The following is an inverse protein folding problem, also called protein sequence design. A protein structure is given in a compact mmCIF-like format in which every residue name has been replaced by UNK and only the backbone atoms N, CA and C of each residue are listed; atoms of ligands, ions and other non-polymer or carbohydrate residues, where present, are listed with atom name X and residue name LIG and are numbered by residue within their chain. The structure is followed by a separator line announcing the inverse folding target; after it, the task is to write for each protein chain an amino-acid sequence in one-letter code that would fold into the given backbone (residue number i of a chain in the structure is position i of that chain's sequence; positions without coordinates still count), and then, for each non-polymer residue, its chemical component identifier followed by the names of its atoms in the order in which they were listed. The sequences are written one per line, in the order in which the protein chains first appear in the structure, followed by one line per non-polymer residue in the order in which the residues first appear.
data_IF_310080433165
#
_entry.id   IF_310080433165
#
_cell.length_a   1.000
_cell.length_b   1.000
_cell.length_c   1.000
_cell.angle_alpha   90.00
_cell.angle_beta   90.00
_cell.angle_gamma   90.00
#
_symmetry.space_group_name_H-M   'P 1'
#
loop_
_entity.id
_entity.type
_entity.pdbx_description
1 polymer ?
#
# COMPACT_ATOMS: atom_id res chain seq x y z
N UNK A 1 -8.88 10.30 72.80
CA UNK A 1 -8.01 9.66 72.76
C UNK A 1 -7.92 9.00 71.57
N UNK A 2 -8.11 8.44 70.40
CA UNK A 2 -8.14 7.95 69.33
C UNK A 2 -7.78 6.31 69.80
N UNK A 3 -8.22 5.55 69.37
CA UNK A 3 -7.28 3.94 70.10
C UNK A 3 -6.75 3.85 68.15
N UNK A 4 -5.37 2.97 68.51
CA UNK A 4 -4.47 3.09 67.62
C UNK A 4 -5.16 2.48 66.50
N UNK A 5 -5.98 2.19 66.57
CA UNK A 5 -7.10 1.07 64.83
C UNK A 5 -7.96 2.09 64.48
N UNK A 6 -8.26 3.00 64.96
CA UNK A 6 -9.13 4.16 64.38
C UNK A 6 -7.98 4.86 63.70
N UNK A 7 -7.16 5.68 64.22
CA UNK A 7 -5.77 6.24 63.64
C UNK A 7 -5.13 5.93 62.40
N UNK A 8 -5.06 4.34 62.66
CA UNK A 8 -5.11 3.50 60.76
C UNK A 8 -5.79 3.53 59.89
N UNK A 9 -7.29 3.46 60.62
CA UNK A 9 -8.41 3.24 59.42
C UNK A 9 -8.09 4.82 58.69
N UNK A 10 -8.24 6.22 59.45
CA UNK A 10 -8.05 6.95 58.79
C UNK A 10 -7.20 7.78 58.06
N UNK A 11 -5.65 7.26 58.43
CA UNK A 11 -4.72 7.54 57.73
C UNK A 11 -4.45 6.17 56.38
N UNK A 12 -5.13 5.13 56.32
CA UNK A 12 -5.34 4.20 55.25
C UNK A 12 -6.34 5.03 54.28
N UNK A 13 -7.18 5.71 54.55
CA UNK A 13 -8.42 5.89 53.92
C UNK A 13 -8.18 7.81 53.20
N UNK A 14 -7.31 8.58 54.39
CA UNK A 14 -6.59 9.66 53.66
C UNK A 14 -5.31 9.27 52.29
N UNK A 15 -4.85 8.59 52.48
CA UNK A 15 -3.81 7.97 51.47
C UNK A 15 -5.00 7.39 50.33
N UNK A 16 -5.59 6.83 50.28
CA UNK A 16 -6.33 6.26 49.55
C UNK A 16 -6.98 7.09 48.39
N UNK A 17 -7.52 8.37 49.25
CA UNK A 17 -8.29 10.08 48.81
C UNK A 17 -7.07 10.56 48.02
N UNK A 18 -5.64 10.68 48.59
CA UNK A 18 -4.55 11.01 47.95
C UNK A 18 -4.35 10.44 46.90
N UNK A 19 -4.43 9.34 46.71
CA UNK A 19 -3.53 8.84 45.24
C UNK A 19 -4.86 8.42 44.05
N UNK A 20 -5.99 9.04 44.38
CA UNK A 20 -7.04 9.24 43.58
C UNK A 20 -6.91 10.39 42.91
N UNK A 21 -6.71 11.47 44.07
CA UNK A 21 -6.42 13.15 43.54
C UNK A 21 -5.50 12.61 42.36
N UNK A 22 -4.37 12.49 42.87
CA UNK A 22 -3.14 12.18 42.27
C UNK A 22 -3.04 11.74 40.61
N UNK A 23 -3.66 10.57 41.06
CA UNK A 23 -3.96 9.43 39.79
C UNK A 23 -4.92 10.07 38.86
N UNK A 24 -6.29 11.49 38.96
CA UNK A 24 -6.88 12.34 38.57
C UNK A 24 -5.82 13.01 37.63
N UNK A 25 -5.29 13.88 38.66
CA UNK A 25 -3.99 14.93 37.98
C UNK A 25 -3.13 14.03 36.93
N UNK A 26 -2.55 13.37 37.41
CA UNK A 26 -1.84 12.55 36.36
C UNK A 26 -2.62 12.18 35.15
N UNK A 27 -3.67 12.01 35.34
CA UNK A 27 -4.35 11.36 33.96
C UNK A 27 -4.69 11.92 33.28
N UNK A 28 -5.44 13.10 34.01
CA UNK A 28 -5.61 14.30 33.59
C UNK A 28 -4.64 15.39 32.41
N UNK A 29 -3.58 15.34 32.71
CA UNK A 29 -2.29 15.94 32.16
C UNK A 29 -1.19 14.50 31.95
N UNK A 30 -1.41 13.84 31.59
CA UNK A 30 -0.31 12.72 30.85
C UNK A 30 -1.57 12.61 29.70
N UNK A 31 -2.64 12.53 29.02
CA UNK A 31 -3.12 12.56 28.16
C UNK A 31 -3.03 13.94 27.28
N UNK A 32 -2.09 13.65 26.04
CA UNK A 32 -2.44 14.37 24.76
C UNK A 32 -4.13 14.77 24.28
N UNK A 33 -4.10 16.14 24.88
CA UNK A 33 -5.62 16.68 24.25
C UNK A 33 -5.93 17.39 22.54
N UNK A 34 -6.03 15.98 22.10
CA UNK A 34 -5.96 16.27 20.59
C UNK A 34 -7.04 17.10 20.13
N UNK A 35 -6.68 17.50 19.48
CA UNK A 35 -8.33 18.92 18.52
C UNK A 35 -9.03 17.56 18.40
N UNK A 36 -10.28 18.18 18.00
CA UNK A 36 -11.41 17.24 17.33
C UNK A 36 -10.74 17.14 15.77
N UNK A 37 -10.08 18.55 15.30
CA UNK A 37 -9.86 18.54 13.92
C UNK A 37 -8.24 17.52 13.77
N UNK A 38 -7.41 18.10 14.83
CA UNK A 38 -6.03 17.02 14.72
C UNK A 38 -6.92 14.92 14.87
N UNK A 39 -7.33 14.82 15.45
CA UNK A 39 -8.27 13.57 15.46
C UNK A 39 -8.86 13.18 13.79
N UNK A 40 -9.43 14.02 13.44
CA UNK A 40 -9.88 14.09 12.12
C UNK A 40 -8.79 13.32 11.16
N UNK A 41 -7.87 14.85 10.91
CA UNK A 41 -6.90 14.27 9.98
C UNK A 41 -5.87 13.44 10.39
N UNK A 42 -5.86 12.83 11.62
CA UNK A 42 -4.91 11.78 12.04
C UNK A 42 -5.90 10.38 11.13
N UNK A 43 -6.92 10.45 11.71
CA UNK A 43 -7.98 9.93 11.26
C UNK A 43 -7.90 9.32 9.82
N UNK A 44 -7.68 10.30 8.70
CA UNK A 44 -7.55 10.30 7.73
C UNK A 44 -6.21 9.99 7.01
N UNK A 45 -5.08 10.45 7.76
CA UNK A 45 -4.13 9.82 7.33
C UNK A 45 -3.81 8.46 8.01
N UNK A 46 -4.32 7.76 8.96
CA UNK A 46 -4.20 6.61 9.45
C UNK A 46 -5.07 5.58 8.11
N UNK A 47 -6.11 5.97 7.61
CA UNK A 47 -7.01 4.99 6.47
C UNK A 47 -6.36 5.40 5.32
N UNK A 48 -5.20 6.13 4.98
CA UNK A 48 -4.12 6.12 3.96
C UNK A 48 -2.94 4.96 4.12
N UNK A 49 -3.03 4.61 5.33
CA UNK A 49 -1.70 3.97 5.53
C UNK A 49 -2.13 2.44 4.77
N UNK A 50 -0.79 2.06 4.12
CA UNK A 50 -0.39 0.95 3.54
C UNK A 50 -1.10 -0.43 4.08
N UNK A 51 -0.76 -0.07 5.68
CA UNK A 51 -1.16 -1.34 6.61
C UNK A 51 -2.91 -1.58 7.27
N UNK A 52 -3.71 -0.28 7.21
CA UNK A 52 -4.76 -0.18 7.55
C UNK A 52 -5.31 -0.56 5.77
N UNK A 53 -5.28 -0.10 4.56
CA UNK A 53 -5.71 -0.55 3.28
C UNK A 53 -5.48 -1.71 3.49
N UNK A 54 -4.48 -2.72 3.50
CA UNK A 54 -3.92 -4.25 3.85
C UNK A 54 -4.97 -4.78 4.74
N UNK A 55 -4.84 -4.44 5.71
CA UNK A 55 -6.08 -5.14 6.86
C UNK A 55 -7.66 -4.82 6.55
N UNK A 56 -7.88 -3.70 5.65
CA UNK A 56 -9.41 -3.62 5.53
C UNK A 56 -9.91 -4.16 4.51
N UNK A 57 -8.73 -4.33 3.32
CA UNK A 57 -8.76 -5.09 2.05
C UNK A 57 -8.03 -7.01 1.93
N UNK A 58 -8.04 -7.18 3.48
CA UNK A 58 -6.92 -8.60 2.86
C UNK A 58 -7.36 -9.46 1.67
N UNK A 59 -8.67 -9.82 1.84
CA UNK A 59 -9.86 -10.45 1.13
C UNK A 59 -9.55 -10.12 -0.50
N UNK A 60 -9.43 -8.93 -0.96
CA UNK A 60 -9.09 -8.64 -2.19
C UNK A 60 -7.73 -8.66 -2.56
N UNK A 61 -6.99 -8.39 -1.61
CA UNK A 61 -5.34 -8.29 -2.15
C UNK A 61 -5.27 -9.94 -2.20
N UNK A 62 -5.52 -11.15 -1.43
CA UNK A 62 -5.98 -12.52 -1.45
C UNK A 62 -6.71 -12.76 -3.04
N UNK A 63 -7.76 -12.44 -3.15
CA UNK A 63 -8.04 -12.40 -4.46
C UNK A 63 -7.77 -12.29 -5.58
N UNK A 64 -6.72 -10.99 -5.39
CA UNK A 64 -5.72 -10.72 -6.71
C UNK A 64 -4.68 -11.89 -6.79
N UNK A 65 -3.96 -12.34 -6.10
CA UNK A 65 -2.79 -13.30 -5.80
C UNK A 65 -3.68 -14.73 -5.93
N UNK A 66 -4.61 -14.62 -5.75
CA UNK A 66 -5.50 -16.06 -6.20
C UNK A 66 -5.72 -16.20 -7.55
N UNK A 67 -5.84 -14.79 -8.56
CA UNK A 67 -6.34 -14.76 -9.67
C UNK A 67 -4.76 -14.88 -10.67
N UNK A 68 -3.78 -14.83 -10.34
CA UNK A 68 -2.19 -14.98 -10.67
C UNK A 68 -2.09 -16.57 -10.77
N UNK A 69 -2.11 -16.81 -12.28
CA UNK A 69 -2.46 -17.92 -12.87
C UNK A 69 -1.01 -18.39 -13.53
N UNK A 70 0.27 -19.24 -12.98
CA UNK A 70 1.51 -19.80 -13.35
C UNK A 70 1.67 -20.18 -15.44
N UNK A 71 0.33 -20.96 -15.44
CA UNK A 71 0.27 -21.18 -16.66
C UNK A 71 -0.18 -20.12 -18.05
N UNK A 72 -0.65 -19.14 -17.42
CA UNK A 72 -0.98 -17.97 -17.99
C UNK A 72 0.62 -17.41 -18.40
N UNK A 73 1.18 -17.01 -17.09
CA UNK A 73 2.39 -16.06 -17.28
C UNK A 73 3.56 -17.35 -18.44
N UNK A 74 3.66 -18.34 -18.47
CA UNK A 74 4.55 -19.33 -19.21
C UNK A 74 4.13 -19.37 -20.70
N UNK A 75 2.46 -19.17 -21.04
CA UNK A 75 2.54 -19.03 -22.11
C UNK A 75 2.63 -18.04 -22.55
N UNK A 76 2.28 -16.55 -21.84
CA UNK A 76 2.79 -15.46 -22.15
C UNK A 76 4.32 -15.25 -22.65
N UNK A 77 5.15 -15.81 -21.47
CA UNK A 77 6.09 -15.76 -22.23
C UNK A 77 6.87 -16.24 -23.18
N UNK A 78 6.35 -17.06 -23.72
CA UNK A 78 6.15 -18.24 -25.14
C UNK A 78 6.08 -17.43 -25.99
N UNK A 79 4.67 -16.87 -25.72
CA UNK A 79 4.54 -15.51 -27.33
C UNK A 79 5.29 -14.56 -27.34
N UNK A 80 5.51 -13.91 -26.10
CA UNK A 80 6.38 -12.61 -26.21
C UNK A 80 7.98 -12.80 -26.72
N UNK A 81 8.38 -13.59 -26.25
CA UNK A 81 9.79 -14.15 -26.78
C UNK A 81 10.09 -15.48 -28.07
N UNK A 82 8.86 -15.20 -28.87
CA UNK A 82 8.67 -16.41 -29.76
C UNK A 82 9.96 -15.95 -31.16
N UNK A 83 9.97 -14.58 -30.58
CA UNK A 83 10.65 -13.96 -32.25
C UNK A 83 11.04 -12.30 -31.66
N UNK A 84 12.39 -12.44 -32.18
CA UNK A 84 13.35 -10.86 -31.78
C UNK A 84 12.24 -10.00 -31.99
N UNK A 85 12.47 -9.08 -30.96
CA UNK A 85 11.23 -7.75 -31.02
C UNK A 85 12.54 -6.57 -30.68
N UNK A 86 12.95 -6.15 -31.47
CA UNK A 86 14.13 -4.80 -31.13
C UNK A 86 13.13 -3.59 -31.77
N UNK A 87 13.03 -2.81 -30.84
CA UNK A 87 12.60 -1.33 -30.96
C UNK A 87 12.20 -1.04 -32.06
N UNK A 88 10.74 -0.63 -32.89
CA UNK A 88 10.65 -0.32 -34.08
C UNK A 88 10.87 -1.25 -34.94
N UNK A 89 11.00 -2.38 -34.86
CA UNK A 89 10.61 -3.80 -35.52
C UNK A 89 9.31 -4.09 -35.85
N UNK A 90 8.99 -5.07 -37.10
CA UNK A 90 7.48 -5.35 -37.36
C UNK A 90 6.98 -6.28 -35.84
N UNK A 91 7.80 -6.79 -35.46
CA UNK A 91 7.34 -8.04 -34.42
C UNK A 91 7.47 -6.96 -33.23
N UNK A 92 8.32 -6.28 -33.35
CA UNK A 92 7.84 -4.69 -31.82
C UNK A 92 6.36 -4.40 -32.14
N UNK A 93 6.09 -3.66 -32.75
CA UNK A 93 4.57 -3.40 -33.42
C UNK A 93 3.59 -4.32 -33.14
N UNK A 94 3.63 -6.23 -33.63
CA UNK A 94 2.75 -6.80 -33.30
C UNK A 94 2.73 -6.63 -32.07
N UNK A 95 3.75 -6.94 -31.28
CA UNK A 95 3.36 -7.27 -29.82
C UNK A 95 2.82 -5.66 -28.94
N UNK A 96 3.10 -5.09 -29.62
CA UNK A 96 1.96 -3.38 -28.98
C UNK A 96 0.52 -3.80 -29.22
N UNK A 97 0.30 -3.95 -30.71
CA UNK A 97 -0.43 -4.28 -30.92
C UNK A 97 -1.42 -5.20 -29.98
N UNK A 98 -0.92 -6.39 -29.85
CA UNK A 98 -1.03 -7.80 -29.22
C UNK A 98 -1.82 -7.07 -27.33
N UNK A 99 -1.04 -6.46 -26.87
CA UNK A 99 -1.12 -5.53 -25.45
C UNK A 99 -2.30 -4.59 -25.26
N UNK A 100 -2.45 -3.88 -26.58
CA UNK A 100 -3.81 -3.28 -26.91
C UNK A 100 -5.30 -3.84 -26.92
N UNK A 101 -5.17 -4.97 -27.80
CA UNK A 101 -6.60 -5.32 -27.51
C UNK A 101 -6.47 -6.60 -26.33
N UNK A 102 -5.20 -7.24 -25.49
CA UNK A 102 -5.28 -8.35 -24.30
C UNK A 102 -6.02 -6.72 -23.53
N UNK A 103 -5.84 -5.40 -23.33
CA UNK A 103 -6.69 -4.44 -22.07
C UNK A 103 -7.62 -4.55 -22.82
N UNK A 104 -8.16 -4.13 -23.93
CA UNK A 104 -9.51 -4.35 -24.16
C UNK A 104 -10.42 -5.24 -23.90
N UNK A 105 -9.44 -6.18 -23.95
CA UNK A 105 -10.78 -7.57 -23.97
C UNK A 105 -10.43 -7.92 -22.42
N UNK A 106 -9.73 -7.59 -21.81
CA UNK A 106 -9.69 -7.60 -19.75
C UNK A 106 -10.45 -6.63 -19.87
N UNK A 107 -11.12 -5.68 -20.45
CA UNK A 107 -12.22 -4.39 -19.48
C UNK A 107 -11.79 -3.05 -19.25
N UNK A 108 -10.48 -2.93 -20.11
CA UNK A 108 -10.37 -1.18 -19.92
C UNK A 108 -11.18 -0.52 -20.86
N UNK A 109 -11.17 0.55 -19.83
CA UNK A 109 -12.19 1.80 -20.81
C UNK A 109 -11.48 2.31 -22.00
N UNK A 110 -10.04 2.50 -22.43
CA UNK A 110 -9.72 2.84 -23.24
C UNK A 110 -7.98 1.90 -23.32
N UNK A 111 -7.74 1.83 -24.43
CA UNK A 111 -5.98 1.63 -24.46
C UNK A 111 -5.67 2.04 -26.31
N UNK A 112 -4.78 3.09 -26.26
CA UNK A 112 -4.29 3.37 -27.39
C UNK A 112 -2.85 3.22 -27.91
N UNK A 113 -2.62 3.01 -29.15
CA UNK A 113 -0.96 2.80 -29.48
C UNK A 113 -0.48 4.02 -29.84
N UNK A 114 0.50 5.13 -29.21
CA UNK A 114 1.12 6.85 -29.47
C UNK A 114 2.06 6.12 -29.73
N UNK A 115 2.14 6.75 -31.00
CA UNK A 115 3.57 6.48 -31.80
C UNK A 115 4.37 7.52 -31.84
N UNK A 116 5.60 7.34 -31.54
CA UNK A 116 7.31 7.82 -31.78
C UNK A 116 8.03 8.27 -33.34
N UNK A 117 8.33 9.46 -33.19
CA UNK A 117 9.53 9.20 -34.25
C UNK A 117 11.03 9.72 -33.29
N UNK A 118 12.18 8.42 -32.91
CA UNK A 118 12.92 8.97 -32.58
C UNK A 118 13.87 8.81 -33.02
N UNK A 119 15.31 8.87 -33.44
CA UNK A 119 16.65 8.36 -33.74
C UNK A 119 16.98 6.98 -33.03
N UNK A 120 17.26 5.78 -33.35
CA UNK A 120 17.53 4.43 -33.00
C UNK A 120 18.64 4.34 -33.89
N UNK A 121 19.76 3.75 -32.77
CA UNK A 121 20.82 3.26 -33.25
C UNK A 121 21.22 1.59 -33.70
N UNK A 122 21.34 1.16 -34.78
CA UNK A 122 21.38 -0.33 -35.14
C UNK A 122 22.61 -0.22 -36.05
N UNK A 123 23.42 -2.12 -36.02
CA UNK A 123 24.43 -2.04 -36.42
C UNK A 123 24.47 -1.86 -38.01
N UNK A 124 25.23 -1.21 -38.72
CA UNK A 124 25.24 -1.39 -40.25
C UNK A 124 25.24 -3.38 -40.39
N UNK A 125 24.44 -3.57 -41.08
CA UNK A 125 24.27 -5.27 -41.65
C UNK A 125 25.29 -5.34 -42.51
N UNK A 126 25.74 -4.62 -43.49
CA UNK A 126 27.43 -4.59 -44.33
C UNK A 126 28.49 -4.76 -43.81
N UNK A 127 28.59 -3.70 -42.64
CA UNK A 127 29.92 -3.37 -41.77
C UNK A 127 29.63 -3.28 -40.60
N UNK A 128 29.68 -4.34 -39.94
CA UNK A 128 29.66 -4.31 -38.10
C UNK A 128 30.66 -3.76 -38.22
N UNK A 129 30.39 -3.19 -36.11
CA UNK A 129 31.65 -2.82 -35.93
C UNK A 129 32.34 -4.17 -35.44
N UNK A 130 33.40 -4.85 -36.06
CA UNK A 130 33.97 -5.29 -35.08
C UNK A 130 35.35 -5.80 -35.08
#
# INVERSE_FOLDING_TARGET
RMTASQSVLVVAAAAAVAGLIVGGIVGHFATPTLSKEDRDTLSVMESLTVDNWVENNDGMVQQIIDMVNADNIRENLRELSRKPHLAGSSRDNELAELFRDRLLEAGFDTADLVPYRVLLSRPNATNPNI
#
